data_IF_822211701917
#
_entry.id   IF_822211701917
#
_cell.length_a   1.000
_cell.length_b   1.000
_cell.length_c   1.000
_cell.angle_alpha   90.00
_cell.angle_beta   90.00
_cell.angle_gamma   90.00
#
_symmetry.space_group_name_H-M   'P 1'
#
loop_
_entity.id
_entity.type
_entity.pdbx_description
1 polymer ?
#
# COMPACT_ATOMS: atom_id res chain seq x y z
N UNK A 1 -1.25 -3.12 3.87
CA UNK A 1 -1.27 -3.20 2.39
C UNK A 1 -2.05 -2.05 1.47
N UNK A 2 -1.45 -1.30 0.81
CA UNK A 2 -2.16 -0.52 0.04
C UNK A 2 -1.80 -0.95 -1.67
N UNK A 3 -2.70 -0.81 -2.66
CA UNK A 3 -2.47 -1.65 -3.81
C UNK A 3 -3.62 -0.92 -4.54
N UNK A 4 -3.13 -0.87 -5.83
CA UNK A 4 -3.45 0.15 -7.31
C UNK A 4 -4.19 -0.48 -8.06
N UNK A 5 -5.20 -0.45 -8.34
CA UNK A 5 -5.97 -1.27 -9.77
C UNK A 5 -6.82 0.17 -10.29
N UNK A 6 -7.18 -0.23 -11.38
CA UNK A 6 -8.29 0.76 -12.34
C UNK A 6 -9.35 0.09 -12.95
N UNK A 7 -10.26 0.43 -12.51
CA UNK A 7 -12.06 -0.52 -12.93
C UNK A 7 -12.04 -0.23 -14.43
N UNK A 8 -13.50 -0.62 -14.67
CA UNK A 8 -13.69 -0.88 -16.58
C UNK A 8 -13.72 0.79 -17.30
N UNK A 9 -13.87 1.47 -16.33
CA UNK A 9 -14.10 3.17 -16.69
C UNK A 9 -12.68 3.63 -16.99
N UNK A 10 -11.82 2.98 -16.17
CA UNK A 10 -10.36 3.49 -16.41
C UNK A 10 -10.05 4.46 -15.06
N UNK A 11 -10.64 4.40 -14.07
CA UNK A 11 -10.74 5.39 -12.68
C UNK A 11 -9.84 4.61 -11.70
N UNK A 12 -8.87 4.63 -11.19
CA UNK A 12 -7.77 5.09 -10.41
C UNK A 12 -8.49 4.79 -9.40
N UNK A 13 -7.85 3.19 -8.29
CA UNK A 13 -8.47 2.84 -7.43
C UNK A 13 -7.61 2.01 -6.50
N UNK A 14 -7.76 2.72 -5.03
CA UNK A 14 -7.03 1.78 -4.03
C UNK A 14 -7.18 1.09 -3.23
N UNK A 15 -7.06 0.00 -2.53
CA UNK A 15 -7.48 -1.08 -2.20
C UNK A 15 -6.33 -0.80 -0.29
N UNK A 16 -6.83 -0.48 0.68
CA UNK A 16 -5.80 -0.44 1.69
C UNK A 16 -7.00 -1.60 3.00
N UNK A 17 -5.87 -2.43 3.47
CA UNK A 17 -5.40 -3.45 4.17
C UNK A 17 -4.77 -3.52 5.49
N UNK A 18 -4.80 -3.36 6.61
CA UNK A 18 -4.32 -3.60 7.53
C UNK A 18 -4.23 -4.86 8.42
N UNK A 19 -2.79 -5.06 9.19
CA UNK A 19 -2.64 -6.24 9.67
C UNK A 19 -2.50 -5.79 10.92
N UNK A 20 -3.02 -5.86 11.94
CA UNK A 20 -2.78 -6.12 13.32
C UNK A 20 -2.75 -7.55 14.09
N UNK A 21 -2.09 -7.51 15.34
CA UNK A 21 -1.85 -8.59 16.57
C UNK A 21 -3.19 -7.98 17.47
N UNK A 22 -3.43 -9.05 17.94
CA UNK A 22 -4.65 -8.56 18.98
C UNK A 22 -3.53 -9.05 20.94
N UNK A 23 -4.60 -8.71 21.86
CA UNK A 23 -4.21 -8.54 23.10
C UNK A 23 -3.90 -10.41 23.50
N UNK A 24 -4.31 -11.30 22.41
CA UNK A 24 -3.85 -12.75 22.40
C UNK A 24 -2.74 -13.54 21.55
N UNK A 25 -2.02 -12.31 20.93
CA UNK A 25 -0.95 -12.98 20.06
C UNK A 25 -1.59 -13.55 18.39
N UNK A 26 -3.39 -12.83 18.33
CA UNK A 26 -3.30 -13.60 17.41
C UNK A 26 -3.14 -12.46 16.28
N UNK A 27 -3.00 -12.71 14.51
CA UNK A 27 -2.70 -11.84 13.94
C UNK A 27 -3.86 -12.02 13.35
N UNK A 28 -4.74 -10.64 12.88
CA UNK A 28 -5.76 -10.49 12.00
C UNK A 28 -5.74 -9.77 10.82
N UNK A 29 -6.13 -9.88 10.03
CA UNK A 29 -5.83 -8.87 8.44
C UNK A 29 -7.86 -8.22 8.21
N UNK A 30 -7.70 -6.98 8.29
CA UNK A 30 -8.93 -6.46 7.98
C UNK A 30 -8.89 -5.48 6.45
N UNK A 31 -9.49 -5.76 5.72
CA UNK A 31 -10.23 -4.99 4.52
C UNK A 31 -11.20 -3.80 5.03
N UNK A 32 -10.14 -2.70 4.79
CA UNK A 32 -10.16 -0.99 5.25
C UNK A 32 -11.26 -0.13 4.22
N UNK A 33 -11.26 -0.84 3.18
CA UNK A 33 -12.00 0.01 1.54
C UNK A 33 -11.25 0.10 0.46
N UNK A 34 -12.12 0.49 -0.50
CA UNK A 34 -11.63 0.72 -1.95
C UNK A 34 -12.14 2.03 -2.40
N UNK A 35 -11.22 2.92 -2.14
CA UNK A 35 -11.25 3.91 -2.06
C UNK A 35 -11.04 5.08 -3.66
N UNK A 36 -11.83 5.94 -4.31
CA UNK A 36 -11.61 5.95 -5.78
C UNK A 36 -10.48 7.37 -5.59
N UNK A 37 -9.50 7.28 -6.50
CA UNK A 37 -8.45 8.18 -6.73
C UNK A 37 -8.40 9.05 -7.84
N UNK A 38 -8.06 10.39 -8.14
CA UNK A 38 -7.69 11.10 -9.13
C UNK A 38 -6.34 10.74 -9.90
N UNK A 39 -5.76 10.43 -8.73
CA UNK A 39 -4.48 9.70 -9.57
C UNK A 39 -3.76 9.24 -9.05
N UNK A 40 -2.28 8.12 -8.98
CA UNK A 40 -1.75 7.22 -8.42
C UNK A 40 -0.62 7.82 -8.24
N UNK A 41 -0.47 9.10 -8.19
CA UNK A 41 0.99 9.47 -7.54
C UNK A 41 1.06 9.52 -6.12
N UNK A 42 2.10 9.90 -5.93
CA UNK A 42 2.89 9.38 -4.50
C UNK A 42 2.04 10.21 -2.96
N UNK A 43 2.16 11.71 -3.93
CA UNK A 43 1.38 12.82 -2.46
C UNK A 43 -0.27 12.40 -2.16
N UNK A 44 -0.67 11.69 -3.59
CA UNK A 44 -2.35 11.12 -3.44
C UNK A 44 -2.15 10.32 -2.76
N UNK A 45 -0.96 9.17 -3.19
CA UNK A 45 -1.94 8.14 -2.04
C UNK A 45 -0.98 8.19 -0.22
N UNK A 46 -0.41 8.90 -0.02
CA UNK A 46 -0.08 9.53 1.19
C UNK A 46 -1.13 10.09 1.76
N UNK A 47 -1.74 11.07 1.16
CA UNK A 47 -3.07 11.81 1.80
C UNK A 47 -3.84 10.42 2.15
N UNK A 48 -3.93 10.20 0.94
CA UNK A 48 -5.46 9.05 1.12
C UNK A 48 -5.29 8.00 2.44
N UNK A 49 -3.72 7.60 2.04
CA UNK A 49 -3.49 6.65 3.55
C UNK A 49 -3.72 7.33 4.82
N UNK A 50 -3.06 8.57 5.03
CA UNK A 50 -3.76 9.32 6.15
C UNK A 50 -4.96 9.65 6.77
N UNK A 51 -5.93 10.03 5.79
CA UNK A 51 -7.44 10.17 5.69
C UNK A 51 -7.48 9.47 6.26
N UNK A 52 -7.50 8.05 5.33
CA UNK A 52 -8.15 6.74 6.22
C UNK A 52 -7.51 6.23 7.45
N UNK A 53 -6.40 6.34 7.39
CA UNK A 53 -6.07 6.11 9.25
C UNK A 53 -6.96 7.27 10.14
N UNK A 54 -6.97 8.56 10.09
CA UNK A 54 -7.45 9.02 10.56
C UNK A 54 -8.80 9.46 11.20
N UNK A 55 -9.80 8.74 10.06
CA UNK A 55 -11.15 8.59 9.51
C UNK A 55 -11.50 7.33 10.72
N UNK A 56 -10.61 6.15 10.92
CA UNK A 56 -10.33 4.86 11.89
C UNK A 56 -9.98 5.57 13.21
N UNK A 57 -9.57 6.69 13.28
CA UNK A 57 -8.93 7.01 14.53
C UNK A 57 -7.68 6.18 14.77
N UNK A 58 -6.67 5.62 14.33
CA UNK A 58 -5.59 4.81 13.89
C UNK A 58 -4.35 6.01 13.54
N UNK A 59 -3.48 5.72 14.57
CA UNK A 59 -2.09 6.18 14.58
C UNK A 59 -1.55 5.92 13.71
N UNK A 60 -0.65 6.48 12.69
CA UNK A 60 0.21 5.97 12.34
C UNK A 60 1.20 5.58 12.65
N UNK A 61 1.69 6.64 14.07
CA UNK A 61 3.05 5.97 14.79
C UNK A 61 2.76 4.62 15.50
N UNK A 62 1.85 3.75 14.98
CA UNK A 62 1.55 2.36 15.31
C UNK A 62 2.32 1.63 14.01
N UNK A 63 1.90 2.30 12.95
CA UNK A 63 2.46 1.52 11.69
C UNK A 63 3.96 1.09 12.00
N UNK A 64 4.21 -0.47 11.84
CA UNK A 64 5.08 -1.44 11.95
C UNK A 64 5.92 -1.98 10.85
N UNK A 65 5.08 -2.12 9.50
CA UNK A 65 4.87 -2.68 8.27
C UNK A 65 3.98 -2.34 7.31
N UNK A 66 4.47 -2.09 6.41
CA UNK A 66 3.49 -1.30 4.90
C UNK A 66 4.18 -2.36 3.53
N UNK A 67 3.09 -3.21 2.91
CA UNK A 67 3.72 -3.36 1.70
C UNK A 67 3.03 -2.66 0.49
N UNK A 68 4.38 -2.40 -0.94
CA UNK A 68 4.38 -1.59 -1.51
C UNK A 68 4.60 -2.84 -3.06
N UNK A 69 4.35 -2.17 -4.07
CA UNK A 69 4.54 -2.55 -5.63
C UNK A 69 5.64 -1.82 -5.67
N UNK A 70 6.38 -2.44 -6.69
CA UNK A 70 7.66 -2.35 -7.15
C UNK A 70 7.94 -0.73 -8.22
N UNK A 71 6.57 -0.15 -7.98
CA UNK A 71 6.48 1.16 -8.95
C UNK A 71 7.13 2.28 -8.36
N UNK A 72 7.38 3.08 -9.16
CA UNK A 72 8.24 4.42 -8.25
C UNK A 72 7.50 5.62 -7.76
N UNK A 73 6.24 5.60 -7.54
CA UNK A 73 5.40 5.99 -6.91
C UNK A 73 5.20 5.63 -5.77
N UNK A 74 5.22 4.11 -5.15
CA UNK A 74 5.34 3.40 -4.09
C UNK A 74 6.47 3.39 -3.52
N UNK A 75 7.54 2.75 -4.14
CA UNK A 75 8.77 2.67 -3.77
C UNK A 75 10.03 3.65 -4.36
N UNK A 76 9.74 4.53 -4.68
CA UNK A 76 10.74 5.59 -5.19
C UNK A 76 11.05 5.86 -3.92
N UNK A 77 13.14 5.85 -4.34
CA UNK A 77 13.85 6.66 -3.26
C UNK A 77 13.74 7.59 -2.57
N UNK A 78 13.06 8.43 -3.79
CA UNK A 78 13.31 10.16 -3.70
C UNK A 78 11.83 10.83 -2.88
N UNK A 79 10.87 10.18 -3.61
CA UNK A 79 9.27 10.68 -3.44
C UNK A 79 8.50 9.59 -3.60
N UNK A 80 8.80 8.32 -3.28
CA UNK A 80 7.36 7.37 -2.85
C UNK A 80 6.73 7.62 -1.68
N UNK A 81 6.05 6.56 -2.02
CA UNK A 81 4.92 6.44 -0.50
C UNK A 81 5.90 6.16 0.15
N UNK A 82 6.61 4.60 0.22
CA UNK A 82 7.54 4.27 0.97
C UNK A 82 8.37 5.45 1.66
N UNK A 83 8.85 6.26 1.20
CA UNK A 83 10.36 7.15 1.02
C UNK A 83 9.22 8.51 2.49
N UNK A 84 8.18 8.61 1.91
CA UNK A 84 7.35 9.53 2.39
C UNK A 84 6.85 9.11 4.35
N UNK A 85 5.78 7.54 4.00
CA UNK A 85 5.41 7.12 5.23
C UNK A 85 6.74 7.15 6.28
N UNK A 86 7.77 6.51 5.59
CA UNK A 86 8.93 6.19 6.67
C UNK A 86 10.13 7.47 7.28
N UNK A 87 9.15 8.77 6.83
CA UNK A 87 9.92 10.24 7.00
C UNK A 87 8.61 10.52 7.89
N UNK A 88 7.57 10.13 7.94
CA UNK A 88 6.72 10.31 9.50
C UNK A 88 7.07 9.04 10.90
N UNK A 89 7.06 8.05 10.31
CA UNK A 89 7.32 7.09 11.05
C UNK A 89 8.48 6.03 10.86
N UNK A 90 9.98 6.68 11.12
CA UNK A 90 11.10 5.62 10.93
C UNK A 90 10.81 3.93 11.10
N UNK A 91 10.12 3.85 12.05
CA UNK A 91 10.13 2.17 11.86
C UNK A 91 9.32 1.32 11.65
N UNK A 92 8.63 2.11 10.00
CA UNK A 92 7.43 1.65 9.55
C UNK A 92 8.57 0.89 8.10
N UNK A 93 8.82 -0.63 8.62
CA UNK A 93 9.33 -1.07 7.56
C UNK A 93 8.89 -1.57 5.92
N UNK A 94 9.74 -1.06 5.11
CA UNK A 94 9.27 -1.28 3.74
C UNK A 94 9.92 -2.87 3.32
N UNK A 95 8.50 -3.16 2.58
CA UNK A 95 8.52 -4.88 2.18
C UNK A 95 7.96 -4.60 1.07
N UNK A 96 8.12 -5.61 0.02
CA UNK A 96 8.11 -5.18 -1.21
C UNK A 96 6.67 -6.43 -1.36
N UNK A 97 5.81 -6.51 -2.40
CA UNK A 97 4.46 -7.24 -2.58
C UNK A 97 5.11 -8.31 -3.71
N UNK A 98 5.14 -9.39 -2.41
CA UNK A 98 5.07 -11.03 -3.13
C UNK A 98 4.07 -10.81 -4.11
N UNK A 99 2.75 -10.44 -4.19
CA UNK A 99 1.39 -10.84 -4.93
C UNK A 99 2.13 -10.02 -6.55
N UNK A 100 2.46 -8.72 -6.00
CA UNK A 100 3.27 -8.19 -7.49
C UNK A 100 4.52 -8.70 -8.13
N UNK A 101 5.24 -9.17 -7.76
CA UNK A 101 6.27 -9.66 -8.07
C UNK A 101 6.24 -11.22 -8.42
N UNK A 102 5.35 -12.18 -7.63
CA UNK A 102 4.56 -13.70 -8.51
C UNK A 102 4.07 -12.99 -9.86
N UNK A 103 3.12 -11.66 -10.10
CA UNK A 103 2.46 -11.99 -11.11
C UNK A 103 3.28 -11.44 -12.54
N UNK A 104 4.23 -10.69 -11.86
CA UNK A 104 5.22 -10.00 -12.83
C UNK A 104 6.18 -11.31 -13.37
N UNK A 105 6.07 -12.44 -12.31
CA UNK A 105 7.35 -13.32 -13.02
C UNK A 105 6.64 -14.13 -13.82
N UNK A 106 5.08 -14.39 -12.94
CA UNK A 106 4.63 -15.18 -14.36
C UNK A 106 4.20 -14.84 -15.80
N UNK A 107 3.44 -13.65 -15.35
CA UNK A 107 3.72 -12.36 -17.07
C UNK A 107 4.88 -12.77 -18.05
N UNK A 108 6.40 -12.78 -17.69
CA UNK A 108 7.43 -13.11 -17.55
C UNK A 108 7.50 -13.65 -18.47
N UNK A 109 7.29 -15.28 -17.46
CA UNK A 109 7.20 -16.69 -18.00
C UNK A 109 5.82 -16.79 -19.52
N UNK A 110 4.85 -16.78 -19.36
CA UNK A 110 4.18 -16.62 -20.56
C UNK A 110 4.21 -15.93 -21.87
N UNK A 111 5.24 -14.74 -21.75
CA UNK A 111 5.31 -14.12 -22.78
C UNK A 111 6.70 -14.67 -23.13
N UNK A 112 7.67 -15.50 -22.65
CA UNK A 112 8.44 -16.40 -23.38
C UNK A 112 8.17 -18.22 -23.88
N UNK A 113 7.04 -18.16 -23.86
CA UNK A 113 6.58 -19.10 -24.46
C UNK A 113 5.55 -19.13 -25.83
#
# INVERSE_FOLDING_TARGET
MVDETADVTNREQVVICVQYVDDHFVAHEEFLGLYTVDNICSDTLVALIKDVLLRLNLSISKARWLVYDGASNMAGAKSGVAKQIRSEEPRAVFTNCYGNALNLACDDAMKNW
#
